data_IF_711169010908
#
_entry.id   IF_711169010908
#
_cell.length_a   1.000
_cell.length_b   1.000
_cell.length_c   1.000
_cell.angle_alpha   90.00
_cell.angle_beta   90.00
_cell.angle_gamma   90.00
#
_symmetry.space_group_name_H-M   'P 1'
#
loop_
_entity.id
_entity.type
_entity.pdbx_description
1 polymer ?
#
# COMPACT_ATOMS: atom_id res chain seq x y z
N UNK A 1 43.67 50.25 -12.61
CA UNK A 1 42.37 49.68 -11.60
C UNK A 1 41.67 49.51 -12.09
N UNK A 2 41.84 47.65 -12.65
CA UNK A 2 41.02 47.06 -13.24
C UNK A 2 41.04 46.01 -12.40
N UNK A 3 41.48 45.60 -11.34
CA UNK A 3 42.32 44.66 -10.63
C UNK A 3 41.02 44.56 -9.28
N UNK A 4 40.52 45.56 -8.76
CA UNK A 4 39.82 45.78 -7.50
C UNK A 4 38.57 45.53 -7.90
N UNK A 5 37.82 45.01 -9.00
CA UNK A 5 36.99 45.35 -9.42
C UNK A 5 36.08 43.44 -9.61
N UNK A 6 37.62 43.04 -10.60
CA UNK A 6 37.35 41.45 -10.34
C UNK A 6 37.93 40.76 -8.93
N UNK A 7 38.73 41.44 -8.03
CA UNK A 7 38.62 41.13 -6.84
C UNK A 7 37.33 41.19 -6.23
N UNK A 8 36.28 42.35 -6.00
CA UNK A 8 35.43 42.22 -5.22
C UNK A 8 34.18 41.72 -5.67
N UNK A 9 34.08 40.98 -7.45
CA UNK A 9 33.22 40.12 -8.03
C UNK A 9 33.36 38.95 -7.48
N UNK A 10 34.75 38.07 -6.93
CA UNK A 10 34.89 36.84 -6.65
C UNK A 10 34.55 36.85 -5.48
N UNK A 11 34.47 37.59 -4.25
CA UNK A 11 34.04 37.70 -2.80
C UNK A 11 32.89 37.56 -3.11
N UNK A 12 32.20 38.49 -3.87
CA UNK A 12 30.80 38.55 -3.59
C UNK A 12 30.16 36.99 -4.08
N UNK A 13 30.33 36.30 -5.37
CA UNK A 13 30.75 34.98 -5.84
C UNK A 13 30.61 33.45 -4.89
N UNK A 14 31.39 34.36 -3.93
CA UNK A 14 32.01 32.96 -2.61
C UNK A 14 30.73 33.18 -1.55
N UNK A 15 30.24 34.41 -1.14
CA UNK A 15 30.02 34.74 -0.44
C UNK A 15 28.51 34.02 -0.46
N UNK A 16 27.93 34.28 -2.10
CA UNK A 16 26.47 33.83 -2.46
C UNK A 16 26.43 32.53 -2.50
N UNK A 17 27.51 31.63 -3.09
CA UNK A 17 28.08 30.38 -3.14
C UNK A 17 27.92 29.50 -1.52
N UNK A 18 28.17 30.45 -0.51
CA UNK A 18 28.67 30.21 0.70
C UNK A 18 26.75 29.85 1.28
N UNK A 19 26.43 31.27 1.33
CA UNK A 19 24.47 31.53 1.87
C UNK A 19 23.70 30.19 0.99
N UNK A 20 24.17 30.13 0.02
CA UNK A 20 22.95 28.50 -0.78
C UNK A 20 23.66 27.88 0.02
N UNK A 21 24.85 27.14 0.26
CA UNK A 21 25.30 25.47 0.49
C UNK A 21 24.95 25.83 1.78
N UNK A 22 24.77 26.70 3.37
CA UNK A 22 24.71 26.21 4.31
C UNK A 22 22.91 25.59 4.43
N UNK A 23 21.98 26.80 3.19
CA UNK A 23 20.86 26.17 3.29
C UNK A 23 20.22 24.97 3.04
N UNK A 24 21.05 24.54 2.53
CA UNK A 24 20.54 22.59 2.37
C UNK A 24 20.82 21.27 3.41
N UNK A 25 22.14 21.83 4.20
CA UNK A 25 22.09 20.89 5.50
C UNK A 25 21.18 20.84 6.34
N UNK A 26 20.73 22.11 6.31
CA UNK A 26 19.28 22.88 7.69
C UNK A 26 18.18 21.58 7.11
N UNK A 27 18.01 20.95 6.07
CA UNK A 27 16.63 20.26 5.13
C UNK A 27 16.72 19.08 5.92
N UNK A 28 18.12 18.54 5.84
CA UNK A 28 18.91 17.03 6.36
C UNK A 28 18.53 16.54 7.05
N UNK A 29 18.05 17.40 8.15
CA UNK A 29 17.84 16.95 9.71
C UNK A 29 16.64 16.70 10.28
N UNK A 30 15.53 17.11 9.67
CA UNK A 30 14.20 15.93 9.56
C UNK A 30 14.46 14.43 9.39
N UNK A 31 14.60 13.99 10.89
CA UNK A 31 14.21 12.39 10.81
C UNK A 31 12.90 12.30 10.54
N UNK A 32 12.66 11.53 9.38
CA UNK A 32 11.49 11.02 8.64
C UNK A 32 11.10 10.07 10.00
N UNK A 33 10.00 10.47 10.85
CA UNK A 33 9.58 9.87 12.09
C UNK A 33 8.33 8.84 11.01
N UNK A 34 9.53 7.57 10.89
CA UNK A 34 8.50 6.17 10.40
C UNK A 34 7.50 6.02 11.51
N UNK A 35 6.53 6.02 10.65
CA UNK A 35 5.79 5.81 11.91
C UNK A 35 5.49 4.42 12.70
N UNK A 36 5.72 4.71 13.95
CA UNK A 36 6.30 2.95 14.81
C UNK A 36 5.60 1.84 14.27
N UNK A 37 5.72 1.02 13.57
CA UNK A 37 4.97 -0.29 13.49
C UNK A 37 3.74 -0.70 14.39
N UNK A 38 2.77 -0.53 13.75
CA UNK A 38 1.64 -1.17 14.91
C UNK A 38 2.03 -2.90 15.61
N UNK A 39 2.24 -2.05 17.26
CA UNK A 39 2.26 -2.86 17.79
C UNK A 39 1.33 -4.20 17.90
N UNK A 40 2.43 -5.35 17.67
CA UNK A 40 1.45 -6.74 17.48
C UNK A 40 0.77 -7.02 18.83
N UNK A 41 -0.44 -6.80 18.14
CA UNK A 41 -1.73 -6.94 19.41
C UNK A 41 -1.90 -8.46 19.46
N UNK A 42 -1.42 -8.99 20.60
CA UNK A 42 -0.99 -10.33 21.17
C UNK A 42 -2.81 -10.67 21.17
N UNK A 43 -3.63 -11.17 20.10
CA UNK A 43 -5.17 -12.05 20.93
C UNK A 43 -4.81 -13.16 21.64
N UNK A 44 -4.83 -13.19 22.87
CA UNK A 44 -4.79 -14.06 23.80
C UNK A 44 -5.82 -14.37 23.50
N UNK A 45 -5.73 -15.60 23.11
CA UNK A 45 -6.92 -16.88 22.76
C UNK A 45 -7.85 -17.02 23.91
N UNK A 46 -8.84 -16.57 24.24
CA UNK A 46 -10.04 -16.56 24.33
C UNK A 46 -9.85 -18.20 24.98
N UNK A 47 -9.24 -18.64 26.58
CA UNK A 47 -9.23 -19.53 26.69
C UNK A 47 -11.05 -20.35 26.75
N UNK A 48 -11.74 -20.61 25.38
CA UNK A 48 -12.78 -21.27 26.31
C UNK A 48 -12.91 -22.04 27.16
N UNK A 49 -13.85 -21.85 28.17
CA UNK A 49 -14.00 -22.94 29.34
C UNK A 49 -14.91 -23.88 28.78
N UNK A 50 -14.09 -25.05 27.96
CA UNK A 50 -14.94 -26.74 27.63
C UNK A 50 -15.11 -27.28 28.95
N UNK A 51 -16.70 -27.17 29.15
CA UNK A 51 -17.48 -27.98 30.46
C UNK A 51 -16.83 -29.29 30.11
N UNK A 52 -16.61 -29.99 31.30
CA UNK A 52 -16.57 -31.73 31.52
C UNK A 52 -16.99 -32.12 30.56
N UNK A 53 -18.32 -32.01 30.46
CA UNK A 53 -19.09 -32.77 29.27
C UNK A 53 -18.68 -32.58 27.72
N UNK A 54 -18.53 -31.71 27.33
CA UNK A 54 -17.45 -31.52 26.21
C UNK A 54 -16.29 -32.40 25.90
N UNK A 55 -16.34 -33.00 26.63
CA UNK A 55 -15.08 -34.01 26.66
C UNK A 55 -15.53 -35.22 26.15
N UNK A 56 -16.65 -35.75 27.10
CA UNK A 56 -17.41 -36.81 26.49
C UNK A 56 -18.01 -36.43 25.81
N UNK A 57 -18.63 -35.43 24.83
CA UNK A 57 -18.76 -35.53 23.83
C UNK A 57 -18.28 -35.75 22.48
N UNK A 58 -16.82 -35.12 22.46
CA UNK A 58 -15.70 -35.66 21.93
C UNK A 58 -15.09 -37.30 21.23
N UNK A 59 -15.76 -37.95 21.59
CA UNK A 59 -15.70 -39.57 21.07
C UNK A 59 -16.49 -39.51 19.54
N UNK A 60 -15.48 -38.80 18.74
CA UNK A 60 -16.54 -39.08 17.10
C UNK A 60 -15.70 -40.22 16.65
N UNK A 61 -16.22 -41.51 16.64
CA UNK A 61 -15.33 -42.44 16.19
C UNK A 61 -14.27 -41.91 14.77
N UNK A 62 -12.79 -42.37 14.94
CA UNK A 62 -12.23 -42.40 14.29
C UNK A 62 -12.32 -43.37 13.41
N UNK A 63 -13.32 -42.87 12.30
CA UNK A 63 -13.67 -43.74 11.01
C UNK A 63 -11.88 -43.78 10.34
N UNK A 64 -10.88 -45.07 10.68
CA UNK A 64 -10.15 -44.84 10.30
C UNK A 64 -10.19 -45.18 8.55
N UNK A 65 -10.15 -43.70 7.82
CA UNK A 65 -9.92 -44.22 6.33
C UNK A 65 -8.70 -44.20 6.14
N UNK A 66 -8.77 -45.44 4.79
CA UNK A 66 -8.12 -45.95 4.25
C UNK A 66 -6.79 -44.73 3.70
N UNK A 67 -5.53 -45.04 3.31
CA UNK A 67 -4.61 -43.83 3.53
C UNK A 67 -4.77 -43.19 1.66
N UNK A 68 -6.01 -43.75 0.95
CA UNK A 68 -6.60 -43.27 -0.56
C UNK A 68 -7.45 -42.36 0.00
N UNK A 69 -8.36 -42.26 0.66
CA UNK A 69 -9.38 -41.85 1.33
C UNK A 69 -9.13 -40.20 1.69
N UNK A 70 -8.12 -40.39 2.36
CA UNK A 70 -7.19 -39.13 3.23
C UNK A 70 -6.53 -38.49 2.26
N UNK A 71 -6.03 -38.70 1.37
CA UNK A 71 -5.39 -38.50 0.19
C UNK A 71 -5.93 -37.75 -0.90
N UNK A 72 -7.32 -38.07 -0.90
CA UNK A 72 -7.97 -37.75 -1.65
C UNK A 72 -9.21 -36.86 -1.14
N UNK A 73 -9.55 -36.64 -0.11
CA UNK A 73 -9.65 -35.91 0.66
C UNK A 73 -9.27 -34.45 1.31
N UNK A 74 -7.83 -34.89 1.50
CA UNK A 74 -6.61 -33.19 1.34
C UNK A 74 -6.57 -32.91 -0.16
N UNK A 75 -6.60 -33.57 -0.91
CA UNK A 75 -6.51 -32.47 -2.55
C UNK A 75 -7.93 -32.34 -2.52
N UNK A 76 -9.15 -32.33 -1.96
CA UNK A 76 -10.67 -31.85 -2.09
C UNK A 76 -10.33 -30.79 -1.26
N UNK A 77 -9.69 -30.86 0.01
CA UNK A 77 -9.59 -29.15 0.69
C UNK A 77 -8.74 -28.66 0.41
N UNK A 78 -7.19 -28.80 -0.15
CA UNK A 78 -6.90 -28.05 -0.97
C UNK A 78 -7.17 -27.36 -2.11
N UNK A 79 -7.68 -27.97 -3.02
CA UNK A 79 -8.18 -27.52 -4.66
C UNK A 79 -9.35 -26.79 -4.17
N UNK A 80 -10.05 -26.65 -3.17
CA UNK A 80 -11.10 -25.50 -2.32
C UNK A 80 -10.63 -24.37 -2.38
N UNK A 81 -9.50 -24.42 -1.05
CA UNK A 81 -8.74 -23.49 -0.72
C UNK A 81 -8.40 -22.82 -2.12
N UNK A 82 -7.63 -22.87 -2.93
CA UNK A 82 -6.94 -22.56 -3.75
C UNK A 82 -8.23 -21.54 -4.72
N UNK A 83 -9.26 -22.18 -4.98
CA UNK A 83 -10.26 -21.75 -5.95
C UNK A 83 -10.86 -20.75 -4.72
N UNK A 84 -11.15 -20.54 -3.70
CA UNK A 84 -11.40 -19.69 -2.93
C UNK A 84 -10.31 -18.58 -3.10
N UNK A 85 -9.12 -18.74 -2.76
CA UNK A 85 -8.21 -17.74 -2.22
C UNK A 85 -7.84 -17.01 -4.16
N UNK A 86 -8.27 -17.51 -5.05
CA UNK A 86 -8.38 -17.17 -6.54
C UNK A 86 -9.48 -16.12 -6.45
N UNK A 87 -10.82 -16.67 -5.96
CA UNK A 87 -11.90 -15.73 -5.86
C UNK A 87 -11.52 -14.27 -5.29
N UNK A 88 -11.09 -14.31 -4.28
CA UNK A 88 -10.59 -13.17 -2.97
C UNK A 88 -9.54 -12.56 -3.62
N UNK A 89 -8.55 -12.81 -4.51
CA UNK A 89 -7.69 -12.22 -5.37
C UNK A 89 -8.72 -11.66 -6.65
N UNK A 90 -9.32 -12.13 -7.28
CA UNK A 90 -9.97 -11.38 -8.61
C UNK A 90 -10.96 -10.09 -7.58
N UNK A 91 -11.35 -10.30 -6.29
CA UNK A 91 -12.23 -9.00 -5.84
C UNK A 91 -11.10 -8.14 -4.87
N UNK A 92 -9.85 -8.80 -4.56
CA UNK A 92 -8.79 -7.50 -4.05
C UNK A 92 -8.40 -6.59 -5.23
N UNK A 93 -8.08 -7.45 -6.60
CA UNK A 93 -7.23 -6.62 -7.57
C UNK A 93 -8.50 -6.10 -8.41
N UNK A 94 -9.92 -6.17 -8.34
CA UNK A 94 -10.91 -5.40 -8.76
C UNK A 94 -11.23 -4.17 -7.70
N UNK A 95 -11.20 -4.21 -6.17
CA UNK A 95 -11.21 -3.50 -4.64
C UNK A 95 -9.78 -2.24 -5.30
N UNK A 96 -8.66 -2.68 -5.29
CA UNK A 96 -7.50 -2.06 -5.64
C UNK A 96 -7.37 -1.01 -7.22
N UNK A 97 -8.39 -2.01 -7.90
CA UNK A 97 -8.04 -1.42 -9.35
C UNK A 97 -9.48 0.14 -9.03
N UNK A 98 -10.34 -0.14 -8.43
CA UNK A 98 -11.26 0.88 -7.88
C UNK A 98 -11.05 1.64 -7.32
N UNK A 99 -10.15 1.26 -6.09
CA UNK A 99 -8.91 2.67 -5.02
C UNK A 99 -8.09 3.64 -6.15
N UNK A 100 -7.39 2.35 -7.02
CA UNK A 100 -6.37 3.59 -7.40
C UNK A 100 -7.24 4.53 -8.41
N UNK A 101 -8.43 4.20 -9.11
CA UNK A 101 -9.43 5.16 -9.56
C UNK A 101 -10.05 6.44 -8.76
N UNK A 102 -9.86 6.10 -7.67
CA UNK A 102 -10.99 6.97 -6.57
C UNK A 102 -9.61 7.94 -5.54
N UNK A 103 -8.27 7.60 -5.64
CA UNK A 103 -7.50 7.92 -4.56
C UNK A 103 -6.89 8.73 -5.89
N UNK A 104 -6.71 8.85 -7.20
CA UNK A 104 -6.88 9.93 -8.08
C UNK A 104 -7.62 11.02 -8.18
N UNK A 105 -8.01 12.01 -6.73
CA UNK A 105 -8.94 13.12 -6.76
C UNK A 105 -8.49 13.83 -7.43
N UNK A 106 -8.84 13.96 -8.78
CA UNK A 106 -8.54 14.67 -10.22
C UNK A 106 -7.81 15.80 -9.22
N UNK A 107 -6.69 15.90 -10.15
CA UNK A 107 -5.72 16.93 -9.74
C UNK A 107 -6.12 18.95 -10.21
N UNK A 108 -6.84 19.39 -9.57
CA UNK A 108 -7.63 20.40 -9.08
C UNK A 108 -8.79 20.75 -9.49
N UNK A 109 -9.71 19.24 -9.49
CA UNK A 109 -10.69 19.42 -10.32
C UNK A 109 -12.09 19.05 -8.86
N UNK A 110 -12.93 20.06 -9.23
CA UNK A 110 -14.51 20.10 -7.41
C UNK A 110 -15.47 18.54 -8.10
N UNK A 111 -15.45 17.76 -9.35
CA UNK A 111 -16.05 16.92 -9.94
C UNK A 111 -14.89 16.14 -10.81
N UNK A 112 -15.62 14.95 -10.98
CA UNK A 112 -14.74 14.53 -11.86
C UNK A 112 -14.80 14.37 -13.37
N UNK A 113 -14.31 14.70 -14.18
CA UNK A 113 -13.98 15.06 -15.57
C UNK A 113 -14.74 14.07 -16.41
N UNK A 114 -15.77 14.47 -17.45
CA UNK A 114 -16.87 13.56 -18.20
C UNK A 114 -15.74 12.31 -19.21
N UNK A 115 -16.21 11.40 -18.53
CA UNK A 115 -15.15 10.41 -19.52
C UNK A 115 -15.70 10.07 -20.96
N UNK A 116 -14.95 10.27 -21.65
CA UNK A 116 -15.56 10.25 -23.45
C UNK A 116 -15.20 9.26 -23.90
N UNK A 117 -15.65 8.76 -25.62
CA UNK A 117 -14.82 7.79 -26.25
C UNK A 117 -13.61 8.19 -27.17
N UNK A 118 -12.97 7.30 -27.53
CA UNK A 118 -11.98 7.30 -28.13
C UNK A 118 -12.40 8.20 -29.25
N UNK A 119 -11.37 9.30 -29.71
CA UNK A 119 -12.11 10.07 -31.07
C UNK A 119 -12.30 10.98 -30.55
N UNK A 120 -12.76 11.26 -29.24
CA UNK A 120 -13.56 12.70 -28.90
C UNK A 120 -13.24 13.52 -27.30
N UNK A 121 -12.14 13.03 -27.31
CA UNK A 121 -11.23 13.39 -25.91
C UNK A 121 -10.85 14.68 -25.90
N UNK A 122 -11.39 15.33 -24.75
CA UNK A 122 -10.78 16.79 -24.43
C UNK A 122 -9.26 17.30 -23.63
N UNK A 123 -9.24 18.00 -24.18
CA UNK A 123 -7.85 18.49 -23.30
C UNK A 123 -8.14 19.11 -22.21
N UNK A 124 -7.74 18.80 -20.73
CA UNK A 124 -8.40 19.32 -19.83
C UNK A 124 -7.49 20.19 -19.17
N UNK A 125 -8.05 21.62 -18.60
CA UNK A 125 -7.04 23.00 -18.67
C UNK A 125 -6.96 22.52 -17.08
N UNK A 126 -7.29 21.97 -16.22
CA UNK A 126 -6.79 21.92 -15.13
C UNK A 126 -5.44 20.93 -14.85
N UNK A 127 -5.92 19.81 -15.09
CA UNK A 127 -5.43 18.58 -15.12
C UNK A 127 -4.32 18.18 -15.73
N UNK A 128 -4.10 19.06 -16.81
CA UNK A 128 -3.16 18.99 -18.09
C UNK A 128 -3.51 17.68 -18.83
N UNK A 129 -4.05 16.63 -18.70
CA UNK A 129 -4.80 15.41 -19.82
C UNK A 129 -5.54 15.57 -20.72
N UNK A 130 -5.35 14.47 -21.13
CA UNK A 130 -6.83 14.09 -21.71
C UNK A 130 -8.15 13.21 -21.60
N UNK A 131 -8.92 13.94 -21.15
CA UNK A 131 -10.23 12.84 -20.77
C UNK A 131 -11.55 12.73 -21.77
#
# INVERSE_FOLDING_TARGET
MRSKSVFMRKIILSLVILLFGVSSFAQNTRSAETPKPPRAQYQAAKKEKKGFFDFLKKKKSTDLKTSQEETLAFRKRVSKAYAENAKIDRKVKKVKKREAKKGEKFHGHKRPPKKRPPGKQKFCNVCKIKH
#
